data_IF_547118239833
#
_entry.id   IF_547118239833
#
_cell.length_a   1.000
_cell.length_b   1.000
_cell.length_c   1.000
_cell.angle_alpha   90.00
_cell.angle_beta   90.00
_cell.angle_gamma   90.00
#
_symmetry.space_group_name_H-M   'P 1'
#
loop_
_entity.id
_entity.type
_entity.pdbx_description
1 polymer ?
#
# COMPACT_ATOMS: atom_id res chain seq x y z
N UNK A 1 6.27 28.37 19.86
CA UNK A 1 6.27 27.08 20.46
C UNK A 1 5.14 25.96 19.54
N UNK A 2 3.65 26.37 18.84
CA UNK A 2 3.85 25.04 17.53
C UNK A 2 4.00 25.26 16.33
N UNK A 3 4.03 26.39 15.96
CA UNK A 3 4.58 26.95 14.56
C UNK A 3 5.95 26.28 14.50
N UNK A 4 7.17 26.96 15.33
CA UNK A 4 8.10 26.31 15.45
C UNK A 4 8.71 24.63 15.02
N UNK A 5 7.29 24.15 15.58
CA UNK A 5 7.37 22.78 14.92
C UNK A 5 7.05 22.03 14.11
N UNK A 6 6.75 23.23 13.30
CA UNK A 6 6.15 22.73 12.19
C UNK A 6 4.38 21.99 11.67
N UNK A 7 4.20 22.32 13.11
CA UNK A 7 2.48 21.45 12.89
C UNK A 7 1.50 22.12 12.83
N UNK A 8 1.86 23.73 12.36
CA UNK A 8 0.44 24.09 11.89
C UNK A 8 0.21 23.95 10.64
N UNK A 9 -0.96 24.10 9.87
CA UNK A 9 -1.08 24.21 8.74
C UNK A 9 -0.79 25.68 7.76
N UNK A 10 0.57 25.86 7.34
CA UNK A 10 0.52 27.01 6.85
C UNK A 10 0.52 27.29 4.75
N UNK A 11 -0.08 25.91 4.54
CA UNK A 11 -0.33 25.61 3.18
C UNK A 11 -1.70 25.94 2.86
N UNK A 12 -2.53 26.05 3.45
CA UNK A 12 -4.06 26.30 3.43
C UNK A 12 -4.44 26.34 2.04
N UNK A 13 -3.98 27.22 1.38
CA UNK A 13 -4.37 28.03 0.12
C UNK A 13 -4.06 26.82 -1.18
N UNK A 14 -2.70 26.14 -1.11
CA UNK A 14 -2.27 24.80 -1.89
C UNK A 14 -3.67 23.73 -2.07
N UNK A 15 -3.71 23.06 -0.44
CA UNK A 15 -4.52 22.18 0.05
C UNK A 15 -6.02 22.20 -0.37
N UNK A 16 -6.68 23.48 -0.32
CA UNK A 16 -7.78 23.71 -0.58
C UNK A 16 -7.84 23.72 -2.06
N UNK A 17 -7.23 24.39 -2.69
CA UNK A 17 -7.18 24.35 -4.32
C UNK A 17 -7.46 23.00 -4.77
N UNK A 18 -6.10 22.57 -4.32
CA UNK A 18 -6.38 20.57 -4.39
C UNK A 18 -7.88 20.00 -4.60
N UNK A 19 -8.40 19.98 -3.80
CA UNK A 19 -9.60 20.14 -3.64
C UNK A 19 -10.61 20.82 -3.77
N UNK A 20 -10.38 21.83 -4.59
CA UNK A 20 -11.67 22.44 -5.85
C UNK A 20 -12.45 23.50 -4.63
N UNK A 21 -11.54 23.84 -3.20
CA UNK A 21 -12.32 24.59 -2.77
C UNK A 21 -12.29 25.88 -2.62
N UNK A 22 -12.76 26.79 -2.58
CA UNK A 22 -12.54 28.61 -2.14
C UNK A 22 -11.46 28.91 -1.02
N UNK A 23 -10.39 29.33 -0.48
CA UNK A 23 -9.63 29.40 0.74
C UNK A 23 -11.07 29.89 1.84
N UNK A 24 -10.44 29.67 2.90
CA UNK A 24 -11.17 29.68 3.85
C UNK A 24 -10.04 29.73 5.55
N UNK A 25 -10.10 31.24 5.75
CA UNK A 25 -9.45 31.36 6.63
C UNK A 25 -9.25 30.79 7.73
N UNK A 26 -10.57 30.12 8.62
CA UNK A 26 -10.83 29.52 9.36
C UNK A 26 -9.78 28.39 9.48
N UNK A 27 -9.50 27.87 8.16
CA UNK A 27 -8.11 26.80 8.56
C UNK A 27 -6.84 27.00 8.16
N UNK A 28 -6.20 28.32 8.33
CA UNK A 28 -5.07 28.71 8.80
C UNK A 28 -4.82 28.52 10.47
N UNK A 29 -3.79 28.04 10.22
CA UNK A 29 -2.89 27.63 11.64
C UNK A 29 -3.62 26.48 12.48
N UNK A 30 -4.51 26.00 11.80
CA UNK A 30 -5.13 24.67 12.38
C UNK A 30 -3.75 23.56 12.11
N UNK A 31 -3.53 22.81 13.43
CA UNK A 31 -2.85 21.76 13.20
C UNK A 31 -3.06 21.11 11.90
N UNK A 32 -1.60 19.98 11.66
CA UNK A 32 -2.17 19.22 10.91
C UNK A 32 -2.50 17.77 11.61
N UNK A 33 -3.28 17.34 11.29
CA UNK A 33 -4.06 15.79 12.09
C UNK A 33 -3.04 14.92 12.11
N UNK A 34 -2.58 14.47 13.15
CA UNK A 34 -1.74 13.77 13.33
C UNK A 34 -1.96 12.59 14.35
N UNK A 35 -1.08 11.46 14.74
CA UNK A 35 -1.14 10.42 15.67
C UNK A 35 0.64 10.41 16.14
N UNK A 36 -0.10 10.63 17.58
CA UNK A 36 1.68 10.52 18.43
C UNK A 36 1.50 8.36 19.01
N UNK A 37 2.84 7.73 19.11
CA UNK A 37 3.17 6.78 18.85
C UNK A 37 3.59 7.22 20.48
N UNK A 38 3.38 5.62 21.24
CA UNK A 38 4.18 5.96 22.50
C UNK A 38 5.06 4.41 22.75
N UNK A 39 5.56 4.21 23.11
CA UNK A 39 6.31 2.90 23.70
C UNK A 39 5.22 2.89 25.18
N UNK A 40 5.81 1.56 25.90
CA UNK A 40 5.01 1.09 27.12
C UNK A 40 5.22 2.11 28.49
N UNK A 41 6.34 2.82 28.07
CA UNK A 41 6.78 3.99 29.42
C UNK A 41 6.02 5.28 29.15
N UNK A 42 5.28 5.42 27.94
CA UNK A 42 4.44 6.72 27.23
C UNK A 42 5.10 7.92 26.45
N UNK A 43 6.44 7.67 26.24
CA UNK A 43 7.81 7.90 25.23
C UNK A 43 7.40 7.92 24.38
N UNK A 44 6.84 9.32 22.96
CA UNK A 44 6.81 9.26 21.83
C UNK A 44 7.97 8.51 20.87
N UNK A 45 7.71 7.52 20.44
CA UNK A 45 8.91 6.91 19.30
C UNK A 45 8.38 7.12 17.55
N UNK A 46 7.07 7.66 17.97
CA UNK A 46 6.53 7.60 16.30
C UNK A 46 6.02 9.25 16.30
N UNK A 47 5.26 10.10 14.98
CA UNK A 47 4.91 10.83 14.71
C UNK A 47 4.23 10.87 13.75
N UNK A 48 3.30 10.62 13.09
CA UNK A 48 2.45 10.47 11.49
C UNK A 48 1.43 11.47 11.58
N UNK A 49 1.67 12.29 10.22
CA UNK A 49 0.78 13.40 10.07
C UNK A 49 0.44 13.60 8.86
N UNK A 50 -0.82 13.91 8.67
CA UNK A 50 -1.41 13.74 7.28
C UNK A 50 -1.93 15.44 6.98
N UNK A 51 -1.77 15.57 5.31
CA UNK A 51 -2.18 16.75 4.86
C UNK A 51 -3.76 17.05 4.78
N UNK A 52 -4.08 15.82 5.12
CA UNK A 52 -5.86 16.46 4.94
C UNK A 52 -6.60 15.58 6.27
N UNK A 53 -7.46 16.17 6.80
CA UNK A 53 -8.12 15.82 8.35
C UNK A 53 -9.05 14.48 8.05
N UNK A 54 -9.51 14.30 6.56
CA UNK A 54 -10.09 13.31 6.23
C UNK A 54 -9.50 12.07 6.09
N UNK A 55 -8.52 12.36 6.16
CA UNK A 55 -6.95 11.16 5.76
C UNK A 55 -7.50 10.46 6.75
N UNK A 56 -7.40 8.97 7.43
CA UNK A 56 -7.45 7.94 8.73
C UNK A 56 -6.26 7.27 8.28
N UNK A 57 -5.37 7.02 8.86
CA UNK A 57 -4.34 5.36 9.47
C UNK A 57 -5.24 4.94 10.18
N UNK A 58 -5.05 3.08 9.21
CA UNK A 58 -5.77 2.05 10.35
C UNK A 58 -4.46 1.87 10.97
N UNK A 59 -4.95 1.47 12.39
CA UNK A 59 -4.36 0.20 13.67
C UNK A 59 -3.10 -0.17 12.77
N UNK A 60 -3.55 -1.35 11.77
CA UNK A 60 -2.41 -1.76 10.73
C UNK A 60 -1.49 -1.09 10.12
N UNK A 61 -1.45 -0.31 9.07
CA UNK A 61 -0.88 0.99 8.72
C UNK A 61 0.30 1.33 9.73
N UNK A 62 0.14 1.95 11.09
CA UNK A 62 0.57 2.69 12.05
C UNK A 62 1.62 1.03 12.74
N UNK A 63 0.98 0.02 12.64
CA UNK A 63 1.99 -0.92 13.29
C UNK A 63 2.95 -1.51 11.97
N UNK A 64 2.44 -1.39 10.86
CA UNK A 64 3.62 -1.68 9.58
C UNK A 64 4.57 -0.39 9.83
N UNK A 65 4.31 1.13 9.57
CA UNK A 65 5.30 1.65 9.78
C UNK A 65 6.28 1.79 10.86
N UNK A 66 6.38 0.94 12.01
CA UNK A 66 6.60 0.52 12.99
C UNK A 66 8.06 -0.51 12.99
N UNK A 67 7.39 -1.56 11.55
CA UNK A 67 8.23 -2.54 11.65
C UNK A 67 7.35 -3.98 12.08
N UNK A 68 6.25 -3.62 12.63
CA UNK A 68 5.28 -4.62 13.36
C UNK A 68 4.88 -5.54 12.36
N UNK A 69 5.36 -6.70 12.44
CA UNK A 69 5.02 -7.75 11.48
C UNK A 69 3.34 -7.75 11.18
N UNK A 70 3.04 -7.70 9.90
CA UNK A 70 1.59 -7.81 9.92
C UNK A 70 0.42 -9.24 9.69
N UNK A 71 -0.31 -8.56 10.46
CA UNK A 71 -1.37 -10.08 10.26
C UNK A 71 -2.19 -10.49 9.10
N UNK A 72 -2.20 -11.30 8.34
CA UNK A 72 -2.60 -12.28 7.19
C UNK A 72 -4.17 -12.95 7.53
N UNK A 73 -5.03 -11.68 7.85
CA UNK A 73 -6.54 -12.70 7.83
C UNK A 73 -7.09 -12.45 6.30
N UNK A 74 -6.96 -13.85 6.03
CA UNK A 74 -7.59 -14.08 4.72
C UNK A 74 -6.96 -13.86 3.64
N UNK A 75 -5.35 -13.95 3.89
CA UNK A 75 -4.61 -14.06 2.62
C UNK A 75 -4.87 -14.97 1.07
N UNK A 76 -5.00 -14.42 0.23
CA UNK A 76 -4.77 -14.75 -1.04
C UNK A 76 -3.69 -15.76 -1.35
N UNK A 77 -3.45 -16.34 -1.83
CA UNK A 77 -2.24 -17.03 -2.41
C UNK A 77 -2.72 -17.78 -3.55
N UNK A 78 -1.21 -17.72 -4.30
CA UNK A 78 -1.12 -18.12 -6.25
C UNK A 78 0.08 -18.55 -6.54
N UNK A 79 0.25 -19.89 -6.84
CA UNK A 79 1.34 -20.36 -7.77
C UNK A 79 1.41 -20.51 -8.80
N UNK A 80 2.24 -19.86 -9.90
CA UNK A 80 2.02 -19.46 -11.27
C UNK A 80 3.04 -20.13 -11.74
N UNK A 81 4.41 -19.83 -11.16
CA UNK A 81 5.83 -20.15 -11.45
C UNK A 81 6.11 -21.27 -10.81
N UNK A 82 6.56 -22.61 -11.22
CA UNK A 82 7.05 -23.26 -10.58
C UNK A 82 8.07 -22.77 -9.43
N UNK A 83 7.82 -23.15 -7.78
CA UNK A 83 8.79 -22.68 -6.98
C UNK A 83 8.71 -21.06 -6.41
N UNK A 84 7.44 -20.28 -6.79
CA UNK A 84 7.42 -19.46 -6.69
C UNK A 84 5.92 -19.31 -6.05
N UNK A 85 5.49 -18.84 -4.74
CA UNK A 85 4.55 -18.86 -4.29
C UNK A 85 4.47 -16.90 -3.98
N UNK A 86 3.40 -16.66 -4.60
CA UNK A 86 2.85 -15.31 -4.40
C UNK A 86 1.63 -15.16 -3.57
N UNK A 87 1.93 -14.22 -2.33
CA UNK A 87 0.66 -14.20 -1.13
C UNK A 87 0.32 -12.50 -1.29
N UNK A 88 -1.30 -12.27 -1.09
CA UNK A 88 -1.62 -11.04 -1.26
C UNK A 88 -2.72 -11.05 0.46
N UNK A 89 -2.00 -10.12 1.34
CA UNK A 89 -3.32 -9.56 2.56
C UNK A 89 -3.69 -8.25 2.71
N UNK A 90 -4.92 -8.15 3.25
CA UNK A 90 -4.55 -6.82 4.56
C UNK A 90 -4.72 -7.19 5.57
N UNK A 91 -3.55 -6.42 6.44
CA UNK A 91 -3.84 -6.43 8.23
C UNK A 91 -4.93 -6.06 9.37
N UNK A 92 -6.23 -6.35 8.32
CA UNK A 92 -7.71 -6.41 8.61
C UNK A 92 -8.96 -6.70 7.92
N UNK A 93 -9.76 -7.21 8.48
CA UNK A 93 -10.59 -7.25 7.84
C UNK A 93 -11.76 -6.37 7.33
N UNK A 94 -12.08 -5.09 8.28
CA UNK A 94 -12.32 -4.32 8.21
C UNK A 94 -11.65 -2.78 7.94
N UNK A 95 -12.79 -1.96 7.45
CA UNK A 95 -12.21 -0.25 7.50
C UNK A 95 -13.17 1.01 7.11
N UNK A 96 -12.98 2.12 8.05
CA UNK A 96 -13.95 3.00 8.05
C UNK A 96 -13.63 3.57 7.23
N UNK A 97 -14.72 4.67 6.27
CA UNK A 97 -14.40 5.76 4.79
C UNK A 97 -13.14 6.80 5.13
N UNK A 98 -12.04 6.50 3.97
CA UNK A 98 -10.98 7.17 4.10
C UNK A 98 -10.05 7.09 4.54
N UNK A 99 -10.31 5.55 5.36
CA UNK A 99 -9.43 4.62 5.77
C UNK A 99 -7.77 4.51 4.45
N UNK A 100 -6.48 4.53 5.12
CA UNK A 100 -5.13 4.36 4.80
C UNK A 100 -5.52 3.03 5.34
N UNK A 101 -4.96 1.50 4.26
CA UNK A 101 -4.52 0.43 4.58
C UNK A 101 -3.37 -0.33 3.77
N UNK A 102 -2.43 -0.89 4.87
CA UNK A 102 -1.58 -1.26 3.89
C UNK A 102 -1.39 -2.78 3.48
N UNK A 103 -1.81 -3.07 2.19
CA UNK A 103 -1.74 -4.61 1.51
C UNK A 103 -0.07 -4.79 0.90
N UNK A 104 -0.24 -5.58 1.47
CA UNK A 104 0.94 -6.65 2.04
C UNK A 104 1.19 -7.83 1.18
N UNK A 105 2.52 -7.81 0.15
CA UNK A 105 2.45 -9.11 -1.05
C UNK A 105 3.80 -9.65 -0.29
N UNK A 106 3.79 -11.21 -0.21
CA UNK A 106 4.78 -11.91 -0.24
C UNK A 106 5.00 -12.65 -1.47
N UNK A 107 6.49 -12.59 -1.60
CA UNK A 107 6.64 -13.78 -2.87
C UNK A 107 7.93 -14.68 -2.11
N UNK A 108 7.47 -16.39 -1.85
CA UNK A 108 8.20 -17.04 -1.62
C UNK A 108 9.12 -18.27 -2.68
N UNK A 109 10.33 -18.15 -2.67
CA UNK A 109 10.61 -18.79 -3.86
C UNK A 109 11.64 -19.68 -3.20
N UNK A 110 11.73 -21.32 -4.16
CA UNK A 110 12.08 -22.36 -3.60
C UNK A 110 13.67 -22.05 -3.93
N UNK A 111 14.59 -22.94 -3.31
CA UNK A 111 15.94 -23.28 -3.36
C UNK A 111 16.53 -23.09 -4.80
N UNK A 112 17.49 -22.18 -4.94
CA UNK A 112 17.66 -21.70 -6.38
C UNK A 112 16.60 -21.16 -7.48
N UNK A 113 16.01 -20.65 -6.78
CA UNK A 113 14.77 -20.08 -7.87
C UNK A 113 15.18 -18.76 -7.26
N UNK A 114 15.10 -17.85 -8.09
CA UNK A 114 15.57 -16.28 -8.19
C UNK A 114 14.80 -15.44 -8.86
N UNK A 115 13.91 -13.61 -8.49
CA UNK A 115 12.98 -13.31 -9.06
C UNK A 115 13.77 -11.73 -9.42
N UNK A 116 14.07 -11.32 -10.78
CA UNK A 116 14.98 -10.46 -11.06
C UNK A 116 13.63 -9.05 -10.36
N UNK A 117 14.99 -7.77 -10.26
CA UNK A 117 14.46 -6.55 -9.50
C UNK A 117 14.86 -6.10 -10.52
N UNK A 118 14.19 -4.13 -10.25
CA UNK A 118 15.01 -2.84 -11.04
C UNK A 118 15.99 -2.53 -10.58
N UNK A 119 17.11 -2.33 -11.09
CA UNK A 119 17.19 -1.99 -12.90
C UNK A 119 16.89 -4.14 -13.85
N UNK A 120 16.33 -3.91 -14.85
CA UNK A 120 16.72 -5.05 -15.62
C UNK A 120 17.02 -4.59 -16.99
N UNK A 121 17.42 -5.43 -18.00
CA UNK A 121 18.14 -5.39 -19.14
C UNK A 121 16.62 -5.60 -20.03
N UNK A 122 16.57 -4.98 -20.98
CA UNK A 122 15.21 -5.04 -22.23
C UNK A 122 15.07 -6.17 -22.38
N UNK A 123 13.61 -6.69 -22.44
CA UNK A 123 13.24 -8.26 -22.50
C UNK A 123 13.16 -8.97 -21.55
N UNK A 124 13.56 -8.56 -20.34
CA UNK A 124 13.14 -9.20 -18.99
C UNK A 124 11.80 -7.80 -18.05
N UNK A 125 11.48 -8.83 -16.96
CA UNK A 125 10.44 -8.60 -16.36
C UNK A 125 10.87 -8.32 -15.03
N UNK A 126 11.02 -7.05 -14.30
CA UNK A 126 11.55 -6.99 -13.01
C UNK A 126 10.23 -7.45 -12.05
N UNK A 127 10.22 -7.87 -10.95
CA UNK A 127 9.17 -7.70 -9.83
C UNK A 127 8.13 -6.29 -9.60
N UNK A 128 7.46 -6.29 -10.05
CA UNK A 128 6.56 -4.90 -9.56
C UNK A 128 5.15 -5.76 -8.98
N UNK A 129 4.44 -4.88 -8.15
CA UNK A 129 2.72 -5.28 -7.26
C UNK A 129 2.99 -3.69 -7.12
N UNK A 130 1.23 -3.66 -7.99
CA UNK A 130 0.36 -2.56 -7.90
C UNK A 130 -0.93 -2.88 -7.35
N UNK A 131 -1.31 -1.68 -6.66
CA UNK A 131 -2.73 -1.67 -6.75
C UNK A 131 -3.51 -0.49 -7.86
N UNK A 132 -3.88 -1.13 -8.82
CA UNK A 132 -4.97 -0.09 -9.44
C UNK A 132 -5.94 0.90 -8.83
N UNK A 133 -5.51 1.66 -8.86
CA UNK A 133 -6.71 3.02 -8.77
C UNK A 133 -8.23 2.82 -9.27
N UNK A 134 -9.49 3.24 -8.59
CA UNK A 134 -10.26 3.61 -8.78
C UNK A 134 -11.46 4.31 -8.35
N UNK A 135 -12.57 4.60 -8.96
CA UNK A 135 -13.69 6.08 -8.19
C UNK A 135 -13.74 5.20 -6.63
N UNK A 136 -12.99 4.45 -5.88
CA UNK A 136 -13.19 4.20 -5.06
C UNK A 136 -11.94 3.61 -3.94
N UNK A 137 -11.49 3.63 -4.57
CA UNK A 137 -9.80 3.52 -4.22
C UNK A 137 -8.62 3.86 -4.73
N UNK A 138 -7.93 4.44 -3.79
CA UNK A 138 -6.83 5.48 -4.36
C UNK A 138 -6.03 4.06 -3.55
N UNK A 139 -5.69 3.52 -5.43
CA UNK A 139 -4.34 2.99 -4.90
C UNK A 139 -2.85 3.09 -5.59
N UNK A 140 -1.72 2.65 -5.72
CA UNK A 140 -0.62 2.80 -5.61
C UNK A 140 0.69 1.80 -5.59
N UNK A 141 1.98 2.02 -5.81
CA UNK A 141 2.59 1.01 -6.35
C UNK A 141 3.84 0.71 -5.12
N UNK A 142 4.19 -0.63 -4.88
CA UNK A 142 5.37 -1.06 -3.89
C UNK A 142 6.60 -0.71 -4.29
N UNK A 143 7.19 -0.30 -3.36
CA UNK A 143 9.04 -0.15 -3.23
C UNK A 143 9.51 -1.15 -3.37
N UNK A 144 10.07 -1.95 -4.48
CA UNK A 144 11.12 -2.68 -4.30
C UNK A 144 12.15 -2.80 -4.01
N UNK A 145 12.67 -3.77 -3.12
CA UNK A 145 13.85 -3.28 -2.46
C UNK A 145 15.37 -3.58 -4.04
N UNK A 146 16.74 -3.47 -3.32
CA UNK A 146 17.49 -3.73 -3.93
C UNK A 146 17.82 -4.96 -4.11
N UNK A 147 18.27 -5.93 -5.38
CA UNK A 147 18.39 -6.79 -5.20
C UNK A 147 20.18 -6.77 -5.59
N UNK A 148 20.35 -8.49 -5.18
CA UNK A 148 22.18 -9.09 -5.19
C UNK A 148 22.03 -9.23 -6.46
N UNK A 149 23.62 -8.62 -7.16
CA UNK A 149 23.72 -8.79 -8.23
C UNK A 149 23.91 -10.00 -8.53
N UNK A 150 23.59 -10.76 -9.88
CA UNK A 150 23.65 -11.83 -10.46
C UNK A 150 24.05 -11.65 -12.51
N UNK A 151 24.47 -12.44 -12.31
CA UNK A 151 25.37 -12.89 -13.62
C UNK A 151 24.59 -14.35 -14.34
N UNK A 152 24.10 -14.10 -15.59
CA UNK A 152 23.68 -15.21 -16.20
C UNK A 152 25.28 -15.96 -17.50
N UNK A 153 25.07 -16.84 -17.09
CA UNK A 153 26.33 -17.39 -18.08
C UNK A 153 26.00 -17.23 -19.44
N UNK A 154 26.45 -16.50 -20.49
CA UNK A 154 26.49 -16.52 -21.99
C UNK A 154 25.94 -15.13 -22.15
N UNK A 155 25.72 -13.96 -20.99
CA UNK A 155 24.68 -12.75 -21.07
C UNK A 155 26.01 -11.85 -20.09
N UNK A 156 26.28 -10.81 -20.99
CA UNK A 156 27.00 -9.62 -20.99
C UNK A 156 26.49 -8.73 -19.61
N UNK A 157 25.30 -8.99 -19.81
CA UNK A 157 24.32 -7.83 -19.09
C UNK A 157 24.50 -8.16 -17.71
N UNK A 158 24.45 -7.09 -16.67
CA UNK A 158 24.21 -7.33 -15.31
C UNK A 158 22.56 -7.30 -14.90
N UNK A 159 22.36 -8.34 -13.64
CA UNK A 159 20.97 -8.42 -13.36
C UNK A 159 21.30 -8.37 -12.01
N UNK A 160 20.17 -8.12 -11.00
CA UNK A 160 19.73 -7.67 -9.98
C UNK A 160 18.48 -8.80 -9.55
N UNK A 161 18.74 -9.24 -8.65
CA UNK A 161 17.70 -10.65 -8.20
C UNK A 161 17.45 -10.54 -6.69
N UNK A 162 16.50 -11.23 -6.70
CA UNK A 162 15.83 -11.64 -4.80
C UNK A 162 15.84 -13.33 -4.35
N UNK A 163 16.11 -13.81 -3.88
CA UNK A 163 15.76 -15.02 -3.37
C UNK A 163 15.30 -15.36 -2.00
N UNK A 164 14.39 -16.75 -2.09
CA UNK A 164 14.04 -17.24 -0.58
C UNK A 164 12.67 -16.75 -0.13
N UNK A 165 12.56 -15.12 0.23
CA UNK A 165 11.32 -14.54 0.46
C UNK A 165 11.61 -12.72 0.46
N UNK A 166 10.92 -12.33 -0.80
CA UNK A 166 10.83 -10.48 -0.80
C UNK A 166 9.23 -10.20 0.04
N UNK A 167 8.77 -9.45 1.22
CA UNK A 167 7.86 -8.48 1.45
C UNK A 167 7.75 -7.18 0.66
N UNK A 168 6.36 -6.95 0.23
CA UNK A 168 6.23 -5.69 -0.09
C UNK A 168 5.04 -4.85 0.25
N UNK A 169 4.86 -3.78 0.53
CA UNK A 169 3.72 -3.03 0.69
C UNK A 169 3.54 -2.25 -0.07
N UNK A 170 1.88 -1.94 -0.20
CA UNK A 170 1.06 -1.13 -1.00
C UNK A 170 0.29 -0.46 0.38
N UNK A 171 0.26 1.10 0.22
CA UNK A 171 -0.50 1.73 1.00
C UNK A 171 -1.62 2.29 -0.23
N UNK A 172 -2.51 2.30 0.59
CA UNK A 172 -3.93 2.10 -0.16
C UNK A 172 -5.18 3.15 0.33
N UNK A 173 -5.70 3.74 -0.06
CA UNK A 173 -7.08 4.30 0.46
C UNK A 173 -7.98 4.42 -0.16
N UNK A 174 -8.90 3.53 1.15
CA UNK A 174 -10.57 3.37 0.83
C UNK A 174 -11.92 4.35 0.49
N UNK A 175 -12.34 4.68 -0.22
CA UNK A 175 -13.85 5.23 0.02
C UNK A 175 -14.74 5.10 0.78
N UNK A 176 -15.40 5.37 1.51
CA UNK A 176 -16.70 5.10 2.02
C UNK A 176 -17.85 4.87 1.63
N UNK A 177 -19.20 3.77 1.88
CA UNK A 177 -20.07 3.27 1.40
C UNK A 177 -20.66 4.63 0.22
N UNK A 178 -21.00 5.91 1.33
CA UNK A 178 -21.66 7.01 0.23
C UNK A 178 -20.58 8.45 0.05
N UNK A 179 -19.31 7.91 -0.01
CA UNK A 179 -18.18 8.96 -0.17
C UNK A 179 -17.81 9.33 -1.65
N UNK A 180 -17.53 10.26 -2.04
CA UNK A 180 -16.18 10.78 -2.64
C UNK A 180 -15.10 10.86 -2.54
N UNK A 181 -13.93 10.40 -3.31
CA UNK A 181 -12.51 10.00 -2.91
C UNK A 181 -11.68 11.58 -4.37
N UNK A 182 -11.09 12.44 -3.29
CA UNK A 182 -11.02 13.02 -3.86
C UNK A 182 -11.22 14.00 -5.37
N UNK A 183 -12.79 14.17 -4.99
CA UNK A 183 -13.65 14.84 -6.17
C UNK A 183 -13.73 14.15 -7.50
N UNK A 184 -13.60 12.99 -7.28
CA UNK A 184 -14.55 11.72 -8.29
C UNK A 184 -15.98 11.35 -7.39
N UNK A 185 -17.31 11.05 -7.99
CA UNK A 185 -18.29 11.31 -7.15
C UNK A 185 -18.31 9.39 -7.53
N UNK A 186 -18.70 8.48 -6.45
CA UNK A 186 -19.29 7.55 -7.37
C UNK A 186 -20.92 7.31 -8.01
N UNK A 187 -20.74 6.77 -8.95
CA UNK A 187 -22.47 6.56 -9.28
C UNK A 187 -23.05 5.30 -8.64
N UNK A 188 -22.91 4.34 -7.76
CA UNK A 188 -23.34 4.01 -7.16
C UNK A 188 -22.84 3.53 -5.75
N UNK A 189 -23.74 3.31 -5.01
CA UNK A 189 -23.78 2.56 -3.63
C UNK A 189 -23.04 1.04 -3.53
N UNK A 190 -21.89 0.75 -2.47
CA UNK A 190 -21.90 -0.39 -2.55
C UNK A 190 -22.62 -1.20 -1.45
N UNK A 191 -23.21 -2.48 -1.80
CA UNK A 191 -24.18 -3.23 -1.17
C UNK A 191 -23.38 -3.41 0.53
N UNK A 192 -23.69 -3.16 1.57
CA UNK A 192 -23.03 -3.95 2.87
C UNK A 192 -22.05 -3.42 2.63
N UNK A 193 -21.14 -1.97 1.96
CA UNK A 193 -19.67 -1.88 2.03
C UNK A 193 -18.65 -2.48 1.68
N UNK A 194 -19.01 -3.78 1.20
CA UNK A 194 -17.75 -4.64 0.85
C UNK A 194 -16.72 -3.72 -0.07
N UNK A 195 -15.60 -3.96 -0.16
CA UNK A 195 -14.85 -3.48 -0.99
C UNK A 195 -13.84 -4.25 -1.18
N UNK A 196 -13.26 -4.81 -2.44
CA UNK A 196 -12.23 -5.18 -3.55
C UNK A 196 -11.06 -4.26 -3.29
N UNK A 197 -9.85 -4.97 -2.85
CA UNK A 197 -8.41 -4.30 -4.06
C UNK A 197 -8.42 -5.51 -4.67
N UNK A 198 -7.75 -4.69 -5.57
CA UNK A 198 -7.45 -5.85 -6.96
C UNK A 198 -5.59 -5.85 -7.01
N UNK A 199 -5.04 -6.90 -6.91
CA UNK A 199 -3.28 -6.65 -6.74
C UNK A 199 -2.76 -7.16 -7.81
N UNK A 200 -2.25 -5.94 -8.36
CA UNK A 200 -1.60 -6.94 -9.86
C UNK A 200 0.37 -6.99 -9.41
N UNK A 201 0.58 -8.46 -9.72
CA UNK A 201 1.83 -8.83 -8.95
C UNK A 201 2.62 -9.17 -10.74
N UNK A 202 3.86 -8.47 -10.98
CA UNK A 202 4.03 -8.94 -12.24
C UNK A 202 5.87 -9.16 -11.82
N UNK A 203 5.85 -10.11 -12.45
CA UNK A 203 7.65 -10.83 -12.03
C UNK A 203 8.19 -11.39 -13.21
N UNK A 204 9.11 -11.95 -13.44
CA UNK A 204 10.32 -12.74 -14.00
C UNK A 204 10.93 -13.60 -12.87
N UNK A 205 10.93 -14.83 -12.97
CA UNK A 205 11.88 -15.82 -12.41
C UNK A 205 12.81 -16.44 -13.12
N UNK A 206 14.22 -17.34 -12.39
CA UNK A 206 14.51 -17.57 -13.38
C UNK A 206 15.23 -18.51 -12.20
N UNK A 207 16.16 -19.96 -12.60
CA UNK A 207 17.09 -21.31 -11.87
C UNK A 207 18.59 -20.23 -12.15
N UNK A 208 19.43 -20.84 -12.33
CA UNK A 208 21.06 -21.17 -12.79
C UNK A 208 20.69 -21.61 -13.77
N UNK A 209 20.50 -22.26 -14.34
CA UNK A 209 19.90 -22.84 -15.96
C UNK A 209 18.88 -22.46 -16.99
N UNK A 210 17.67 -22.25 -16.76
CA UNK A 210 16.90 -21.52 -17.08
C UNK A 210 15.93 -20.78 -16.48
N UNK A 211 15.42 -19.75 -17.35
CA UNK A 211 14.35 -18.54 -17.52
C UNK A 211 12.64 -19.13 -17.89
N UNK A 212 12.18 -18.95 -16.35
CA UNK A 212 10.47 -18.68 -16.72
C UNK A 212 9.76 -17.60 -17.54
N UNK A 213 9.07 -18.12 -18.15
CA UNK A 213 8.06 -16.99 -18.61
C UNK A 213 7.36 -15.40 -17.85
N UNK A 214 7.77 -14.57 -18.10
CA UNK A 214 7.03 -13.96 -17.12
C UNK A 214 5.84 -13.78 -16.81
N UNK A 215 5.13 -13.49 -15.44
CA UNK A 215 3.90 -13.94 -15.28
C UNK A 215 3.40 -12.40 -14.63
N UNK A 216 1.86 -12.46 -14.93
CA UNK A 216 1.35 -11.75 -14.22
C UNK A 216 -0.27 -12.14 -13.39
N UNK A 217 -0.09 -12.13 -12.08
CA UNK A 217 -0.83 -12.35 -10.96
C UNK A 217 -2.22 -11.34 -10.39
N UNK A 218 -3.30 -11.84 -10.96
CA UNK A 218 -4.71 -11.10 -10.53
C UNK A 218 -5.61 -11.69 -9.39
N UNK A 219 -5.02 -10.37 -7.83
CA UNK A 219 -5.77 -11.44 -6.65
C UNK A 219 -6.60 -10.30 -6.09
N UNK A 220 -7.76 -10.89 -5.62
CA UNK A 220 -8.33 -9.89 -5.34
C UNK A 220 -8.89 -10.18 -3.38
N UNK A 221 -8.51 -8.99 -2.82
CA UNK A 221 -9.01 -8.88 -1.26
C UNK A 221 -9.69 -7.90 -1.20
N UNK A 222 -10.72 -8.84 -0.17
CA UNK A 222 -11.95 -8.33 0.40
C UNK A 222 -12.06 -7.74 1.56
N UNK A 223 -12.51 -6.50 2.09
CA UNK A 223 -12.80 -5.92 3.52
C UNK A 223 -14.52 -5.50 3.45
N UNK A 224 -14.84 -5.41 4.89
CA UNK A 224 -15.56 -4.98 4.83
C UNK A 224 -16.24 -3.23 5.54
N UNK A 225 -16.67 -2.51 5.06
CA UNK A 225 -16.77 -1.16 5.81
C UNK A 225 -17.37 -1.49 7.28
N UNK A 226 -16.77 -0.67 8.47
CA UNK A 226 -17.42 -1.16 10.01
C UNK A 226 -18.95 0.00 9.47
N UNK A 227 -19.95 -0.48 10.39
CA UNK A 227 -21.05 0.09 10.72
C UNK A 227 -20.37 0.91 11.42
N UNK A 228 -20.16 2.35 11.19
CA UNK A 228 -20.44 3.71 12.04
C UNK A 228 -21.08 4.01 12.81
N UNK A 229 -21.88 3.33 13.95
CA UNK A 229 -22.85 3.39 15.33
C UNK A 229 -22.89 4.81 15.35
N UNK A 230 -24.24 5.42 14.14
CA UNK A 230 -24.76 6.74 14.43
C UNK A 230 -25.11 6.80 15.64
N UNK A 231 -25.01 8.05 16.34
CA UNK A 231 -25.51 8.03 17.99
C UNK A 231 -27.05 8.79 17.18
N UNK A 232 -28.41 7.91 17.87
CA UNK A 232 -29.39 8.01 18.13
C UNK A 232 -29.63 10.07 18.29
N UNK A 233 -30.05 10.76 17.17
CA UNK A 233 -30.28 11.84 17.51
C UNK A 233 -31.17 11.93 18.39
#
# INVERSE_FOLDING_TARGET
>A
MISELGLTNQHVEAQQAFFGKGVSERHRGIPYPGTFILDEGGTVVGKEFEQSYRDRASGSYLLDQLGVAPLDPGAQEQEATPGVKARAWVGTSTYRPLQKVPVHVRLDMADGVHVYVPPVPDGFVPLSVVVPGHEALLGGSARVPNGTPHAVEGLGERFFVVTDQVDLTVPVKLAGRGFELDGQQRAEPRPEGAATIPVVIRYQACTSTECFPPQELQLELGLTEEDVLRPER
#
